data_IF_730064544661
#
_entry.id   IF_730064544661
#
_cell.length_a   1.000
_cell.length_b   1.000
_cell.length_c   1.000
_cell.angle_alpha   90.00
_cell.angle_beta   90.00
_cell.angle_gamma   90.00
#
_symmetry.space_group_name_H-M   'P 1'
#
loop_
_entity.id
_entity.type
_entity.pdbx_description
1 polymer ?
#
# COMPACT_ATOMS: atom_id res chain seq x y z
N UNK A 1 -9.49 -6.11 -14.01
CA UNK A 1 -9.28 -6.82 -12.91
C UNK A 1 -9.88 -6.72 -11.51
N UNK A 2 -10.42 -7.21 -10.57
CA UNK A 2 -11.18 -6.62 -9.82
C UNK A 2 -10.20 -6.96 -7.92
N UNK A 3 -9.29 -7.59 -8.02
CA UNK A 3 -8.28 -8.32 -6.96
C UNK A 3 -7.15 -6.74 -6.98
N UNK A 4 -6.93 -5.98 -8.10
CA UNK A 4 -6.24 -4.61 -7.88
C UNK A 4 -7.21 -3.38 -7.41
N UNK A 5 -8.47 -3.73 -6.75
CA UNK A 5 -8.98 -2.38 -6.41
C UNK A 5 -9.50 -3.07 -4.94
N UNK A 6 -8.88 -4.12 -4.48
CA UNK A 6 -8.93 -4.41 -2.98
C UNK A 6 -7.24 -3.61 -2.78
N UNK A 7 -6.82 -3.28 -3.04
CA UNK A 7 -5.64 -2.82 -2.67
C UNK A 7 -5.52 -1.59 -1.58
N UNK A 8 -4.73 -1.71 -0.35
CA UNK A 8 -5.32 -0.63 0.44
C UNK A 8 -4.90 0.45 -0.49
N UNK A 9 -3.49 0.62 -0.68
CA UNK A 9 -3.00 1.77 -1.34
C UNK A 9 -4.21 2.74 -2.09
N UNK A 10 -4.83 1.49 -3.01
CA UNK A 10 -5.63 2.37 -4.39
C UNK A 10 -6.79 2.34 -3.38
N UNK A 11 -7.28 1.85 -2.39
CA UNK A 11 -8.15 2.34 -1.73
C UNK A 11 -8.25 3.96 -1.41
N UNK A 12 -7.12 3.79 -0.44
CA UNK A 12 -6.37 5.42 -0.05
C UNK A 12 -6.43 6.41 -1.05
N UNK A 13 -5.99 5.98 -2.30
CA UNK A 13 -6.14 6.75 -3.11
C UNK A 13 -7.28 7.50 -3.54
N UNK A 14 -7.90 6.57 -3.56
CA UNK A 14 -9.77 6.74 -4.18
C UNK A 14 -10.16 7.89 -3.22
N UNK A 15 -10.26 7.27 -1.39
CA UNK A 15 -10.96 7.95 -0.70
C UNK A 15 -9.84 8.96 -0.43
N UNK A 16 -8.52 9.53 -0.76
CA UNK A 16 -8.57 11.32 -1.19
C UNK A 16 -8.84 11.80 -2.38
N UNK A 17 -9.00 11.26 -3.06
CA UNK A 17 -9.27 11.50 -4.39
C UNK A 17 -11.05 12.25 -4.39
N UNK A 18 -12.25 10.95 -3.76
CA UNK A 18 -13.21 11.69 -3.20
C UNK A 18 -13.09 12.80 -2.33
N UNK A 19 -12.39 13.04 -1.22
CA UNK A 19 -12.18 14.15 -0.02
C UNK A 19 -11.94 15.49 -1.24
N UNK A 20 -11.15 15.09 -2.40
CA UNK A 20 -10.72 16.23 -2.86
C UNK A 20 -12.11 17.05 -3.45
N UNK A 21 -12.99 16.20 -4.45
CA UNK A 21 -14.05 16.60 -4.66
C UNK A 21 -14.87 17.02 -3.17
N UNK A 22 -15.05 16.71 -2.72
CA UNK A 22 -15.74 17.33 -1.33
C UNK A 22 -15.34 18.80 -1.26
N UNK A 23 -13.75 18.59 -1.19
CA UNK A 23 -13.47 20.15 -0.66
C UNK A 23 -13.75 21.09 -1.57
N UNK A 24 -13.64 20.71 -3.12
CA UNK A 24 -14.96 21.90 -4.07
C UNK A 24 -15.81 22.04 -3.39
N UNK A 25 -16.69 21.09 -3.41
CA UNK A 25 -17.75 21.37 -2.64
C UNK A 25 -18.09 22.52 -1.62
N UNK A 26 -17.10 22.64 -1.08
CA UNK A 26 -17.04 23.49 0.56
C UNK A 26 -16.41 24.53 -0.05
N UNK A 27 -15.21 24.59 -0.91
CA UNK A 27 -15.08 25.86 -1.19
C UNK A 27 -16.11 26.79 -2.12
N UNK A 28 -17.03 26.01 -2.90
CA UNK A 28 -18.16 26.54 -3.49
C UNK A 28 -19.28 26.85 -2.72
N UNK A 29 -19.47 26.14 -1.31
CA UNK A 29 -20.54 26.78 -0.61
C UNK A 29 -19.89 27.65 0.32
N UNK A 30 -18.74 28.29 0.39
CA UNK A 30 -18.06 29.52 0.97
C UNK A 30 -19.03 30.78 0.34
N UNK A 31 -18.94 30.57 -0.67
CA UNK A 31 -20.14 31.53 -1.76
C UNK A 31 -21.27 31.96 -1.11
N UNK A 32 -21.73 30.82 -0.75
CA UNK A 32 -22.82 31.25 -0.25
C UNK A 32 -23.25 31.77 1.33
N UNK A 33 -24.43 32.85 1.47
CA UNK A 33 -24.86 32.95 2.92
C UNK A 33 -24.61 31.50 3.86
N UNK A 34 -24.03 31.76 5.13
CA UNK A 34 -23.85 31.02 6.38
C UNK A 34 -24.65 31.43 7.47
N UNK A 35 -25.57 30.26 8.06
CA UNK A 35 -26.57 30.74 8.87
C UNK A 35 -25.78 29.71 9.91
N UNK A 36 -25.19 30.33 11.25
CA UNK A 36 -25.14 29.40 12.06
C UNK A 36 -25.88 30.02 13.46
N UNK A 37 -26.41 29.20 14.23
CA UNK A 37 -27.00 28.70 15.35
C UNK A 37 -26.14 28.95 16.53
N UNK A 38 -25.65 30.51 17.50
CA UNK A 38 -24.74 30.33 18.78
C UNK A 38 -25.14 30.74 19.80
N UNK A 39 -25.09 29.73 20.78
CA UNK A 39 -25.13 30.23 22.53
C UNK A 39 -24.34 30.48 22.96
N UNK A 40 -24.12 30.95 24.08
CA UNK A 40 -23.83 30.93 25.38
C UNK A 40 -24.20 31.07 26.62
N UNK A 41 -23.07 29.88 27.71
CA UNK A 41 -24.14 30.33 28.88
C UNK A 41 -22.73 30.93 30.04
N UNK A 42 -23.04 31.52 30.99
CA UNK A 42 -21.80 32.06 31.50
C UNK A 42 -22.11 32.90 32.97
N UNK A 43 -21.24 33.20 33.50
CA UNK A 43 -21.37 33.69 34.86
C UNK A 43 -20.46 35.20 34.66
N UNK A 44 -20.97 36.55 35.06
CA UNK A 44 -19.99 37.89 34.42
C UNK A 44 -20.42 38.24 35.97
N UNK A 45 -19.32 38.99 36.94
CA UNK A 45 -19.63 39.80 38.40
C UNK A 45 -18.33 40.76 37.85
N UNK A 46 -18.45 41.83 38.46
CA UNK A 46 -17.60 42.80 39.13
C UNK A 46 -16.75 42.06 40.13
N UNK A 47 -17.44 41.75 41.22
CA UNK A 47 -16.98 41.57 42.74
C UNK A 47 -16.85 40.10 42.34
N UNK A 48 -16.02 39.31 43.10
CA UNK A 48 -15.73 37.92 43.25
C UNK A 48 -17.00 37.31 44.10
N UNK A 49 -17.25 38.55 45.16
CA UNK A 49 -18.77 38.00 46.19
C UNK A 49 -19.84 37.79 45.43
N UNK A 50 -19.66 37.85 43.95
CA UNK A 50 -21.16 38.36 42.93
C UNK A 50 -21.33 37.22 42.30
N UNK A 51 -20.18 36.61 42.08
CA UNK A 51 -19.92 34.99 41.33
C UNK A 51 -21.12 34.01 41.42
N UNK A 52 -21.52 34.01 42.58
CA UNK A 52 -22.57 33.28 42.57
C UNK A 52 -23.92 33.21 42.10
N UNK A 53 -23.97 34.87 42.41
CA UNK A 53 -25.64 35.05 42.58
C UNK A 53 -27.09 35.14 41.65
N UNK A 54 -27.22 34.67 41.23
CA UNK A 54 -28.76 34.87 40.04
C UNK A 54 -28.39 36.06 38.92
N UNK A 55 -28.23 37.25 39.73
CA UNK A 55 -27.47 38.29 38.94
C UNK A 55 -26.16 38.38 37.64
N UNK A 56 -25.55 37.58 38.24
CA UNK A 56 -24.46 37.24 37.66
C UNK A 56 -24.49 36.01 36.41
N UNK A 57 -25.91 35.33 36.09
CA UNK A 57 -25.83 34.84 34.96
C UNK A 57 -26.35 35.66 33.80
N UNK A 58 -25.54 35.31 32.89
CA UNK A 58 -25.58 35.95 31.45
C UNK A 58 -26.10 34.52 30.35
N UNK A 59 -27.11 34.74 29.59
CA UNK A 59 -27.28 33.56 28.56
C UNK A 59 -27.49 34.79 26.95
N UNK A 60 -26.79 34.23 26.08
CA UNK A 60 -27.46 34.52 24.81
C UNK A 60 -27.31 33.40 24.29
N UNK A 61 -28.28 33.90 23.03
CA UNK A 61 -28.44 32.81 21.78
C UNK A 61 -29.37 33.67 20.85
N UNK A 62 -28.65 33.46 19.98
CA UNK A 62 -29.28 34.03 18.60
C UNK A 62 -28.48 32.82 17.08
N UNK A 63 -29.13 33.30 15.91
CA UNK A 63 -28.87 32.76 14.70
C UNK A 63 -28.44 34.12 14.35
N UNK A 64 -26.98 33.80 13.77
CA UNK A 64 -25.78 35.03 13.12
C UNK A 64 -25.71 34.32 11.73
N UNK A 65 -25.88 35.28 10.54
CA UNK A 65 -25.86 35.41 9.04
C UNK A 65 -24.56 35.86 8.76
N UNK A 66 -23.93 35.35 8.14
CA UNK A 66 -22.66 35.45 7.31
C UNK A 66 -22.71 35.21 5.73
N UNK A 67 -22.60 36.86 5.09
CA UNK A 67 -22.51 36.76 3.49
C UNK A 67 -21.30 37.68 3.15
N UNK A 68 -20.52 36.89 2.91
CA UNK A 68 -19.16 37.34 2.00
C UNK A 68 -19.54 38.18 1.07
N UNK A 69 -19.59 39.55 0.83
CA UNK A 69 -19.85 40.23 -0.29
C UNK A 69 -18.75 40.93 -0.99
N UNK A 70 -17.76 40.97 -0.58
CA UNK A 70 -16.37 41.47 -1.08
C UNK A 70 -14.90 40.70 0.06
N UNK A 71 -14.48 39.69 -0.86
CA UNK A 71 -13.46 39.22 -0.59
C UNK A 71 -11.75 39.96 -1.20
N UNK A 72 -11.90 40.36 -2.09
CA UNK A 72 -10.71 40.93 -2.52
C UNK A 72 -10.30 39.29 -3.61
N UNK A 73 -11.09 38.50 -3.85
CA UNK A 73 -10.86 37.63 -4.58
C UNK A 73 -10.53 35.80 -4.40
N UNK A 74 -10.21 36.36 -2.67
CA UNK A 74 -9.88 34.91 -1.52
C UNK A 74 -10.90 33.76 -1.89
N UNK A 75 -11.90 34.20 -2.40
CA UNK A 75 -12.80 32.79 -2.21
C UNK A 75 -13.08 31.92 -3.66
N UNK A 76 -12.55 32.78 -5.20
CA UNK A 76 -12.09 32.78 -6.29
C UNK A 76 -10.35 31.93 -6.02
N UNK A 77 -9.83 32.58 -5.50
CA UNK A 77 -8.43 31.68 -5.18
C UNK A 77 -8.69 30.76 -4.36
N UNK A 78 -9.33 30.73 -3.41
CA UNK A 78 -9.86 29.21 -2.39
C UNK A 78 -10.37 28.05 -3.69
N UNK A 79 -11.27 28.27 -4.66
CA UNK A 79 -12.19 27.21 -5.16
C UNK A 79 -10.66 26.81 -6.68
N UNK A 80 -10.08 28.33 -7.00
CA UNK A 80 -8.60 27.44 -7.95
C UNK A 80 -7.97 26.29 -7.53
N UNK A 81 -7.41 26.81 -5.66
CA UNK A 81 -6.59 26.00 -5.13
C UNK A 81 -7.26 24.72 -4.89
N UNK A 82 -8.60 24.42 -4.40
CA UNK A 82 -9.87 23.41 -4.52
C UNK A 82 -9.09 22.49 -5.82
N UNK A 83 -9.45 23.06 -6.92
CA UNK A 83 -10.02 22.70 -8.24
C UNK A 83 -8.14 22.25 -8.37
N UNK A 84 -7.17 22.81 -8.01
CA UNK A 84 -5.67 22.26 -8.97
C UNK A 84 -5.75 21.00 -7.55
N UNK A 85 -5.95 21.39 -6.26
CA UNK A 85 -5.49 19.73 -5.38
C UNK A 85 -6.38 18.66 -5.71
N UNK A 86 -7.80 18.68 -6.31
CA UNK A 86 -8.37 17.76 -6.65
C UNK A 86 -7.85 17.01 -8.20
N UNK A 87 -6.97 17.83 -9.32
CA UNK A 87 -5.98 17.41 -10.47
C UNK A 87 -5.14 16.75 -9.51
N UNK A 88 -4.28 17.19 -9.02
CA UNK A 88 -3.28 16.79 -7.85
C UNK A 88 -3.64 14.86 -7.41
N UNK A 89 -5.26 15.01 -6.44
CA UNK A 89 -5.32 13.72 -6.15
C UNK A 89 -5.15 12.76 -7.57
N UNK A 90 -6.17 13.02 -8.54
CA UNK A 90 -6.80 12.78 -10.24
C UNK A 90 -5.14 12.02 -10.07
N UNK A 91 -4.37 12.69 -10.64
CA UNK A 91 -3.00 12.20 -10.98
C UNK A 91 -2.06 11.47 -9.98
N UNK A 92 -2.09 11.46 -8.88
CA UNK A 92 -1.73 10.37 -7.83
C UNK A 92 -2.50 8.99 -7.74
N UNK A 93 -3.38 9.07 -7.99
CA UNK A 93 -4.64 7.66 -8.06
C UNK A 93 -4.53 6.84 -9.23
N UNK A 94 -4.18 8.24 -10.29
CA UNK A 94 -3.62 7.35 -11.78
C UNK A 94 -2.22 5.93 -11.58
N UNK A 95 -1.24 7.20 -10.70
CA UNK A 95 0.16 6.74 -10.77
C UNK A 95 -0.06 5.67 -9.72
N UNK A 96 -0.42 5.51 -8.73
CA UNK A 96 -0.84 4.40 -7.39
C UNK A 96 -1.54 3.49 -8.66
N UNK A 97 -2.26 3.32 -9.22
CA UNK A 97 -2.89 2.34 -10.11
C UNK A 97 -2.12 1.92 -11.01
N UNK A 98 -1.25 2.51 -11.91
CA UNK A 98 0.02 2.41 -12.72
C UNK A 98 0.96 1.05 -11.45
N UNK A 99 1.66 2.26 -10.98
CA UNK A 99 2.39 1.12 -9.96
C UNK A 99 1.89 -0.30 -9.49
N UNK A 100 0.51 -0.03 -9.24
CA UNK A 100 -0.10 -1.44 -9.16
C UNK A 100 -0.14 -2.70 -9.89
N UNK A 101 -0.10 -2.10 -10.99
CA UNK A 101 0.17 -2.33 -12.09
C UNK A 101 1.23 -3.41 -12.63
N UNK A 102 2.13 -2.67 -12.40
CA UNK A 102 3.39 -3.40 -12.50
C UNK A 102 4.22 -4.40 -11.69
N UNK A 103 4.12 -3.85 -10.15
CA UNK A 103 4.02 -4.86 -9.50
C UNK A 103 3.39 -6.06 -9.58
N UNK A 104 2.42 -6.07 -9.73
CA UNK A 104 1.96 -7.12 -9.88
C UNK A 104 2.81 -8.23 -11.35
N UNK A 105 2.75 -7.16 -12.24
CA UNK A 105 3.60 -7.63 -13.60
C UNK A 105 5.07 -8.54 -13.70
N UNK A 106 5.89 -7.62 -12.94
CA UNK A 106 7.05 -7.48 -12.24
C UNK A 106 6.93 -8.88 -10.88
N UNK A 107 6.41 -9.21 -10.36
CA UNK A 107 5.76 -10.09 -9.48
C UNK A 107 5.77 -11.77 -10.60
N UNK A 108 4.59 -11.60 -11.17
CA UNK A 108 4.82 -12.82 -12.32
C UNK A 108 5.78 -13.26 -12.75
N UNK A 109 6.37 -12.08 -13.36
CA UNK A 109 7.80 -12.34 -14.31
C UNK A 109 8.97 -12.92 -13.48
N UNK A 110 9.10 -12.64 -11.90
CA UNK A 110 9.82 -12.92 -10.96
C UNK A 110 9.82 -14.57 -10.70
N UNK A 111 8.39 -15.18 -10.33
CA UNK A 111 7.56 -16.25 -10.30
C UNK A 111 7.90 -16.90 -11.51
N UNK A 112 7.96 -16.69 -12.85
CA UNK A 112 7.79 -17.32 -13.76
C UNK A 112 9.65 -17.55 -14.05
N UNK A 113 10.07 -16.79 -13.71
CA UNK A 113 11.64 -17.02 -14.02
C UNK A 113 12.28 -18.21 -12.83
N UNK A 114 11.88 -18.46 -11.78
CA UNK A 114 12.21 -18.99 -10.50
C UNK A 114 11.88 -20.32 -11.04
N UNK A 115 10.77 -20.57 -11.49
CA UNK A 115 9.83 -21.78 -11.96
C UNK A 115 10.79 -22.50 -13.35
N UNK A 116 11.11 -21.88 -14.41
CA UNK A 116 12.47 -22.04 -15.50
C UNK A 116 13.46 -22.46 -14.74
N UNK A 117 14.08 -21.88 -13.80
CA UNK A 117 15.70 -21.84 -13.21
C UNK A 117 15.44 -23.23 -12.17
N UNK A 118 14.08 -23.67 -11.76
CA UNK A 118 14.08 -24.45 -10.83
C UNK A 118 14.31 -25.76 -11.58
N UNK A 119 13.40 -26.20 -12.76
CA UNK A 119 13.28 -27.17 -13.48
C UNK A 119 14.83 -27.32 -14.38
N UNK A 120 15.26 -26.05 -14.76
CA UNK A 120 17.03 -26.13 -15.19
C UNK A 120 18.28 -26.64 -13.72
N UNK A 121 17.75 -26.61 -12.81
CA UNK A 121 18.61 -26.87 -11.50
C UNK A 121 18.21 -28.06 -11.42
N UNK A 122 17.11 -28.59 -11.35
CA UNK A 122 16.91 -29.94 -11.48
C UNK A 122 17.46 -31.17 -12.37
N UNK A 123 17.53 -30.43 -13.56
CA UNK A 123 18.17 -31.25 -14.64
C UNK A 123 19.45 -31.56 -14.19
N UNK A 124 20.13 -29.94 -13.96
CA UNK A 124 21.55 -30.22 -13.27
C UNK A 124 22.04 -31.13 -12.32
N UNK A 125 21.10 -31.21 -11.11
CA UNK A 125 21.56 -32.04 -9.74
C UNK A 125 21.51 -33.92 -11.04
N UNK A 126 20.35 -33.94 -11.82
CA UNK A 126 20.56 -35.50 -12.10
C UNK A 126 21.46 -35.67 -12.76
N UNK A 127 22.23 -34.70 -13.64
CA UNK A 127 23.52 -34.75 -14.23
C UNK A 127 24.77 -34.93 -13.66
N UNK A 128 24.44 -34.54 -12.46
CA UNK A 128 25.75 -34.39 -11.59
C UNK A 128 25.64 -35.69 -10.83
N UNK A 129 24.64 -36.21 -10.10
CA UNK A 129 24.29 -37.47 -9.52
C UNK A 129 25.08 -38.78 -10.67
N UNK A 130 24.41 -38.53 -11.87
CA UNK A 130 24.90 -39.39 -13.14
C UNK A 130 26.37 -39.26 -12.96
N UNK A 131 27.11 -38.28 -12.97
CA UNK A 131 28.69 -37.73 -12.84
C UNK A 131 29.25 -38.66 -11.81
N UNK A 132 28.68 -38.72 -10.74
CA UNK A 132 28.80 -38.90 -9.15
C UNK A 132 29.53 -40.70 -9.77
N UNK A 133 28.19 -41.20 -10.24
CA UNK A 133 27.87 -42.92 -10.09
C UNK A 133 28.94 -43.35 -11.24
N UNK A 134 29.28 -42.18 -12.05
CA UNK A 134 30.47 -42.55 -13.17
C UNK A 134 31.82 -42.15 -12.77
N UNK A 135 32.41 -41.80 -12.34
CA UNK A 135 33.65 -41.36 -11.12
C UNK A 135 33.64 -42.14 -10.47
N UNK A 136 32.33 -42.98 -9.58
CA UNK A 136 32.61 -44.15 -8.48
C UNK A 136 33.31 -45.21 -9.52
N UNK A 137 32.40 -46.05 -9.99
CA UNK A 137 32.69 -46.92 -11.27
C UNK A 137 34.50 -46.51 -12.02
N UNK A 138 34.23 -45.75 -12.35
CA UNK A 138 35.95 -45.39 -12.28
C UNK A 138 36.84 -45.85 -11.72
N UNK A 139 36.56 -45.10 -10.83
CA UNK A 139 37.79 -45.33 -9.49
C UNK A 139 37.83 -46.72 -8.61
N UNK A 140 36.58 -47.62 -8.73
CA UNK A 140 36.61 -48.61 -8.31
C UNK A 140 37.12 -49.45 -9.60
N UNK A 141 37.51 -49.16 -10.82
CA UNK A 141 38.21 -50.29 -11.99
C UNK A 141 39.25 -49.66 -11.78
N UNK A 142 40.07 -48.92 -10.98
CA UNK A 142 41.21 -48.37 -10.83
C UNK A 142 41.76 -47.70 -12.38
N UNK A 143 40.77 -46.63 -13.17
CA UNK A 143 40.83 -46.17 -14.13
C UNK A 143 40.76 -44.50 -14.06
N UNK A 144 40.20 -44.10 -13.04
CA UNK A 144 40.21 -43.10 -12.20
C UNK A 144 41.05 -43.06 -11.03
N UNK A 145 41.53 -40.96 -10.46
CA UNK A 145 42.20 -41.15 -9.11
C UNK A 145 40.61 -40.89 -8.55
N UNK A 146 40.40 -40.69 -6.97
CA UNK A 146 39.75 -40.23 -6.14
C UNK A 146 39.55 -39.42 -6.03
N UNK A 147 40.60 -37.93 -6.62
CA UNK A 147 40.32 -36.85 -6.71
C UNK A 147 39.23 -36.45 -7.34
N UNK A 148 38.95 -37.59 -8.74
CA UNK A 148 38.07 -37.57 -9.48
C UNK A 148 36.54 -37.68 -9.12
N UNK A 149 36.19 -38.43 -7.81
CA UNK A 149 35.57 -38.39 -7.07
C UNK A 149 35.18 -37.47 -6.08
N UNK A 150 36.09 -37.12 -5.23
CA UNK A 150 35.84 -35.83 -4.53
C UNK A 150 35.38 -34.48 -5.18
N UNK A 151 35.72 -34.66 -6.54
CA UNK A 151 35.27 -33.31 -7.42
C UNK A 151 34.07 -33.80 -7.93
N UNK A 152 33.19 -34.62 -8.17
CA UNK A 152 31.90 -34.98 -8.79
C UNK A 152 30.80 -34.94 -7.39
N UNK A 153 31.44 -35.20 -6.44
CA UNK A 153 30.93 -34.82 -4.91
C UNK A 153 30.55 -33.88 -4.35
N UNK A 154 31.62 -33.31 -4.72
CA UNK A 154 31.31 -31.57 -4.01
C UNK A 154 30.57 -30.81 -5.25
N UNK A 155 30.60 -31.40 -6.55
CA UNK A 155 29.79 -30.61 -7.33
C UNK A 155 27.78 -30.89 -7.58
N UNK A 156 28.03 -32.20 -6.72
CA UNK A 156 26.80 -32.69 -6.39
C UNK A 156 26.46 -32.15 -5.53
N UNK A 157 27.24 -31.79 -4.32
CA UNK A 157 26.22 -30.83 -2.73
C UNK A 157 26.42 -29.64 -3.05
N UNK A 158 27.08 -28.79 -4.17
CA UNK A 158 26.52 -27.50 -4.69
C UNK A 158 25.39 -27.66 -5.34
N UNK A 159 25.14 -28.58 -6.61
CA UNK A 159 24.17 -28.68 -7.24
C UNK A 159 22.99 -28.26 -5.94
N UNK A 160 22.96 -29.32 -4.96
CA UNK A 160 21.64 -29.53 -4.03
C UNK A 160 21.45 -27.96 -3.09
N UNK A 161 22.38 -27.37 -2.68
CA UNK A 161 22.65 -26.25 -2.30
C UNK A 161 21.60 -25.63 -2.81
N UNK A 162 21.86 -25.04 -4.27
CA UNK A 162 21.39 -24.24 -5.35
C UNK A 162 19.99 -24.55 -5.57
N UNK A 163 19.32 -26.05 -5.72
CA UNK A 163 18.42 -26.19 -5.74
C UNK A 163 17.33 -25.60 -4.71
N UNK A 164 18.17 -25.85 -3.40
CA UNK A 164 17.29 -25.67 -2.02
C UNK A 164 16.99 -24.10 -2.28
N UNK A 165 18.29 -23.23 -2.83
CA UNK A 165 18.24 -21.76 -2.37
C UNK A 165 16.87 -21.36 -3.60
N UNK A 166 16.52 -22.20 -4.67
CA UNK A 166 15.85 -21.79 -5.87
C UNK A 166 14.39 -22.20 -4.95
N UNK A 167 14.29 -23.43 -4.41
CA UNK A 167 12.94 -23.42 -4.15
C UNK A 167 12.75 -22.67 -2.83
N UNK A 168 13.59 -22.70 -1.95
CA UNK A 168 13.41 -21.35 -0.86
C UNK A 168 12.51 -19.79 -1.89
N UNK A 169 13.46 -19.59 -3.41
CA UNK A 169 13.46 -18.38 -3.84
C UNK A 169 12.11 -18.19 -4.65
N UNK A 170 11.56 -19.61 -5.01
CA UNK A 170 10.08 -20.01 -5.47
C UNK A 170 9.07 -19.84 -4.51
N UNK A 171 8.97 -19.76 -3.16
CA UNK A 171 8.35 -19.96 -2.51
C UNK A 171 7.82 -18.33 -1.55
N UNK A 172 9.09 -17.56 -2.19
CA UNK A 172 9.23 -15.93 -1.47
C UNK A 172 8.69 -15.33 -2.76
N UNK A 173 8.87 -15.65 -4.30
CA UNK A 173 8.40 -15.28 -5.38
C UNK A 173 6.79 -15.23 -5.25
N UNK A 174 6.11 -16.05 -4.84
CA UNK A 174 4.85 -16.89 -4.48
C UNK A 174 4.10 -15.36 -3.43
N UNK A 175 4.59 -15.67 -1.97
CA UNK A 175 4.29 -14.74 -1.15
C UNK A 175 4.25 -13.16 -1.84
N UNK A 176 5.29 -12.99 -2.58
CA UNK A 176 5.80 -11.60 -3.31
C UNK A 176 4.52 -11.71 -4.07
N UNK A 177 4.08 -12.53 -5.10
CA UNK A 177 2.73 -11.97 -5.59
C UNK A 177 1.59 -11.91 -5.10
N UNK A 178 1.19 -12.96 -3.98
CA UNK A 178 -0.01 -12.37 -2.81
C UNK A 178 0.20 -10.95 -2.72
N UNK A 179 1.11 -10.37 -2.34
CA UNK A 179 1.39 -9.13 -2.08
C UNK A 179 1.28 -8.00 -3.02
N UNK A 180 1.59 -8.55 -3.82
CA UNK A 180 1.29 -7.27 -5.27
C UNK A 180 -0.18 -7.56 -5.43
N UNK A 181 -0.92 -8.63 -5.44
CA UNK A 181 -2.22 -8.70 -5.90
C UNK A 181 -3.45 -8.02 -4.79
N UNK A 182 -2.46 -7.64 -3.59
CA UNK A 182 -2.93 -6.98 -2.13
C UNK A 182 -3.32 -8.28 -1.13
N UNK A 183 -2.46 -9.05 -0.90
CA UNK A 183 -3.12 -9.69 -0.17
C UNK A 183 -3.97 -10.44 0.12
N UNK A 184 -4.39 -11.62 1.01
CA UNK A 184 -5.42 -12.17 1.09
C UNK A 184 -6.17 -12.08 2.08
N UNK A 185 -6.56 -10.55 2.25
CA UNK A 185 -7.53 -9.66 3.17
C UNK A 185 -9.22 -9.88 2.77
N UNK A 186 -9.30 -10.91 3.24
CA UNK A 186 -11.09 -11.60 3.40
C UNK A 186 -11.84 -10.20 3.85
N UNK A 187 -12.64 -10.02 3.22
CA UNK A 187 -13.85 -9.03 3.30
C UNK A 187 -14.25 -9.18 4.58
N UNK A 188 -14.20 -10.07 4.98
CA UNK A 188 -14.70 -10.46 6.36
C UNK A 188 -14.47 -9.63 7.71
N UNK A 189 -13.33 -9.00 7.68
CA UNK A 189 -12.54 -7.73 8.94
C UNK A 189 -13.46 -6.54 8.62
N UNK A 190 -14.24 -6.25 7.25
CA UNK A 190 -14.90 -4.98 7.23
C UNK A 190 -16.32 -4.94 7.83
N UNK A 191 -16.52 -6.08 8.42
CA UNK A 191 -18.23 -6.03 8.77
C UNK A 191 -18.41 -5.68 10.15
N UNK A 192 -16.81 -5.83 11.05
CA UNK A 192 -17.14 -5.50 12.75
C UNK A 192 -16.40 -4.24 13.02
N UNK A 193 -16.04 -3.04 12.21
CA UNK A 193 -15.75 -2.16 12.37
C UNK A 193 -16.50 -0.75 12.03
#
# INVERSE_FOLDING_TARGET
>A
SELARQRPDILQADARLRAAVADIGAAEADFYPRISLTGSAGVQAFDFSDLGSWASRRYAFGPTLYLPIFEGGRLKSNLALSAARHRLAAIAYQQTVLRAWHEVDDALGAYASELRRHAQLQLALDQNQTALKVAQRAYQQGTADFTAVLVAQRSLLASHAELIDCSTASALSVVGLYRALGGGWSSQLRADA
#
